data_IF_107604860242
#
_entry.id   IF_107604860242
#
_cell.length_a   1.000
_cell.length_b   1.000
_cell.length_c   1.000
_cell.angle_alpha   90.00
_cell.angle_beta   90.00
_cell.angle_gamma   90.00
#
_symmetry.space_group_name_H-M   'P 1'
#
loop_
_entity.id
_entity.type
_entity.pdbx_description
1 polymer ?
#
# COMPACT_ATOMS: atom_id res chain seq x y z
N UNK A 1 -12.55 54.34 18.83
CA UNK A 1 -12.86 54.68 17.18
C UNK A 1 -13.47 52.31 17.11
N UNK A 2 -14.63 52.68 16.25
CA UNK A 2 -15.24 51.59 15.78
C UNK A 2 -14.46 50.63 14.59
N UNK A 3 -14.54 49.36 14.51
CA UNK A 3 -13.68 48.50 13.66
C UNK A 3 -14.94 47.41 13.43
N UNK A 4 -15.86 46.90 13.13
CA UNK A 4 -16.12 45.58 12.99
C UNK A 4 -15.90 45.01 11.60
N UNK A 5 -15.38 43.81 11.49
CA UNK A 5 -15.47 43.34 10.18
C UNK A 5 -16.20 42.32 10.34
N UNK A 6 -17.17 41.95 8.96
CA UNK A 6 -18.14 41.06 9.15
C UNK A 6 -17.51 39.95 8.01
N UNK A 7 -18.10 38.70 7.93
CA UNK A 7 -17.89 37.65 7.42
C UNK A 7 -17.75 37.59 5.89
N UNK A 8 -17.48 36.82 5.23
CA UNK A 8 -16.80 36.51 4.00
C UNK A 8 -17.64 35.41 3.56
N UNK A 9 -18.92 35.38 3.03
CA UNK A 9 -19.61 34.71 1.81
C UNK A 9 -19.57 34.36 0.34
N UNK A 10 -19.06 33.47 -0.33
CA UNK A 10 -18.80 34.01 -2.04
C UNK A 10 -20.24 34.13 -2.61
N UNK A 11 -20.29 35.30 -3.44
CA UNK A 11 -21.69 35.51 -4.32
C UNK A 11 -20.80 34.75 -5.92
N UNK A 12 -21.86 34.66 -6.26
CA UNK A 12 -22.32 33.75 -7.46
C UNK A 12 -21.55 34.70 -8.91
N UNK A 13 -20.94 34.03 -9.57
CA UNK A 13 -20.21 34.51 -10.78
C UNK A 13 -21.62 34.78 -11.97
N UNK A 14 -22.31 35.73 -11.92
CA UNK A 14 -23.16 36.03 -13.59
C UNK A 14 -22.31 36.28 -14.53
N UNK A 15 -21.83 36.12 -15.80
CA UNK A 15 -21.31 35.84 -16.72
C UNK A 15 -22.21 36.09 -18.34
N UNK A 16 -22.32 37.85 -18.80
CA UNK A 16 -23.01 38.49 -19.56
C UNK A 16 -23.23 37.59 -21.12
N UNK A 17 -24.73 37.95 -21.45
CA UNK A 17 -24.78 38.10 -22.94
C UNK A 17 -24.00 38.97 -23.68
N UNK A 18 -23.23 38.35 -24.66
CA UNK A 18 -22.60 38.98 -26.55
C UNK A 18 -23.71 39.20 -27.38
N UNK A 19 -24.45 40.42 -27.37
CA UNK A 19 -24.70 41.21 -28.29
C UNK A 19 -23.97 41.69 -29.34
N UNK A 20 -23.90 40.74 -30.60
CA UNK A 20 -23.43 41.65 -31.80
C UNK A 20 -24.59 41.87 -32.83
N UNK A 21 -24.78 43.13 -32.77
CA UNK A 21 -25.57 44.02 -33.74
C UNK A 21 -24.77 44.68 -35.18
N UNK A 22 -26.02 44.49 -36.00
CA UNK A 22 -25.67 45.15 -37.42
C UNK A 22 -24.36 44.94 -39.01
N UNK A 23 -24.65 45.03 -40.25
CA UNK A 23 -25.85 45.28 -40.94
C UNK A 23 -25.63 45.00 -42.45
N UNK A 24 -25.96 44.25 -43.27
CA UNK A 24 -26.09 45.05 -44.57
C UNK A 24 -26.80 44.24 -45.70
N UNK A 25 -27.73 45.18 -46.05
CA UNK A 25 -28.79 45.04 -47.16
C UNK A 25 -27.95 44.32 -48.40
N UNK A 26 -29.18 43.63 -49.19
CA UNK A 26 -29.45 44.08 -50.53
C UNK A 26 -29.79 42.95 -51.30
N UNK A 27 -30.52 42.97 -52.46
CA UNK A 27 -31.14 42.17 -53.70
C UNK A 27 -32.35 40.70 -53.14
N UNK A 28 -33.54 41.81 -54.14
CA UNK A 28 -34.51 40.73 -54.46
C UNK A 28 -33.60 40.68 -55.84
N UNK A 29 -34.52 39.18 -56.62
CA UNK A 29 -35.89 39.41 -57.65
C UNK A 29 -36.62 38.29 -57.98
N UNK A 30 -37.84 39.06 -57.54
CA UNK A 30 -39.15 38.08 -58.09
C UNK A 30 -39.14 37.07 -58.90
N UNK A 31 -40.08 36.29 -58.36
CA UNK A 31 -41.08 35.84 -59.44
C UNK A 31 -41.71 34.31 -59.36
N UNK A 32 -43.13 34.29 -59.17
CA UNK A 32 -44.45 33.83 -58.82
C UNK A 32 -44.38 33.00 -58.21
N UNK A 33 -45.55 33.18 -57.56
CA UNK A 33 -46.80 32.69 -57.08
C UNK A 33 -47.09 31.51 -57.76
N UNK A 34 -47.15 29.77 -56.75
CA UNK A 34 -48.55 29.20 -57.60
C UNK A 34 -48.78 28.43 -56.21
N UNK A 35 -49.79 28.34 -55.69
CA UNK A 35 -51.32 27.73 -55.12
C UNK A 35 -50.51 26.77 -54.04
N UNK A 36 -51.86 27.17 -53.00
CA UNK A 36 -52.23 26.12 -51.94
C UNK A 36 -52.16 24.75 -52.14
N UNK A 37 -51.63 24.12 -51.64
CA UNK A 37 -52.31 22.18 -51.14
C UNK A 37 -52.33 22.05 -50.14
N UNK A 38 -53.20 22.13 -49.28
CA UNK A 38 -53.72 22.04 -47.70
C UNK A 38 -53.60 19.94 -47.84
N UNK A 39 -52.23 19.80 -47.13
CA UNK A 39 -52.29 18.60 -46.73
C UNK A 39 -52.98 18.51 -45.00
N UNK A 40 -54.08 16.65 -45.29
CA UNK A 40 -54.67 16.90 -43.96
C UNK A 40 -53.99 16.21 -42.92
N UNK A 41 -54.06 17.48 -41.67
CA UNK A 41 -52.94 17.66 -40.34
C UNK A 41 -52.84 15.84 -39.73
N UNK A 42 -51.43 15.30 -40.41
CA UNK A 42 -51.22 14.21 -39.62
C UNK A 42 -50.61 14.80 -38.36
N UNK A 43 -51.35 14.86 -37.46
CA UNK A 43 -50.61 15.33 -36.28
C UNK A 43 -49.02 15.52 -36.37
N UNK A 44 -49.01 16.97 -36.41
CA UNK A 44 -47.46 17.17 -36.13
C UNK A 44 -46.88 16.82 -35.03
N UNK A 45 -47.33 16.93 -33.80
CA UNK A 45 -47.47 16.50 -32.44
C UNK A 45 -46.68 14.90 -31.95
N UNK A 46 -47.82 14.06 -32.78
CA UNK A 46 -47.08 12.37 -32.81
C UNK A 46 -45.96 12.19 -33.69
N UNK A 47 -45.60 13.19 -34.80
CA UNK A 47 -44.33 12.78 -35.43
C UNK A 47 -43.09 13.46 -34.53
N UNK A 48 -43.11 14.80 -33.66
CA UNK A 48 -42.42 15.31 -32.93
C UNK A 48 -42.07 14.68 -31.99
N UNK A 49 -43.26 13.90 -31.35
CA UNK A 49 -42.93 12.78 -30.20
C UNK A 49 -42.48 11.19 -30.01
N UNK A 50 -42.45 10.85 -31.58
CA UNK A 50 -42.01 9.75 -31.87
C UNK A 50 -40.12 10.08 -32.44
N UNK A 51 -39.78 10.91 -33.21
CA UNK A 51 -38.73 11.87 -33.02
C UNK A 51 -37.87 11.94 -32.18
N UNK A 52 -38.34 12.64 -31.31
CA UNK A 52 -37.68 12.96 -29.52
C UNK A 52 -37.36 11.41 -29.20
N UNK A 53 -38.29 10.59 -29.26
CA UNK A 53 -38.18 9.29 -28.23
C UNK A 53 -37.13 8.75 -29.21
N UNK A 54 -36.84 8.40 -30.36
CA UNK A 54 -36.09 7.56 -31.23
C UNK A 54 -34.42 8.44 -30.87
N UNK A 55 -34.40 9.70 -30.86
CA UNK A 55 -33.21 10.42 -30.73
C UNK A 55 -33.11 9.97 -29.43
N UNK A 56 -33.48 10.43 -28.04
CA UNK A 56 -33.38 9.72 -26.46
C UNK A 56 -33.03 8.51 -26.46
N UNK A 57 -33.21 7.17 -26.91
CA UNK A 57 -32.67 6.03 -27.16
C UNK A 57 -31.55 5.87 -27.73
N UNK A 58 -31.44 6.50 -28.88
CA UNK A 58 -30.00 6.86 -29.78
C UNK A 58 -29.39 7.39 -28.80
N UNK A 59 -29.49 8.42 -28.18
CA UNK A 59 -28.46 9.17 -27.83
C UNK A 59 -27.79 8.55 -25.97
N UNK A 60 -28.92 8.09 -25.73
CA UNK A 60 -28.61 7.11 -24.55
C UNK A 60 -27.62 6.11 -24.83
N UNK A 61 -27.94 5.76 -25.34
CA UNK A 61 -27.36 4.00 -26.07
C UNK A 61 -25.73 4.04 -26.42
N UNK A 62 -25.58 5.44 -27.07
CA UNK A 62 -24.58 6.10 -27.88
C UNK A 62 -23.56 6.21 -25.85
N UNK A 63 -24.45 7.00 -25.09
CA UNK A 63 -23.36 7.30 -23.86
C UNK A 63 -22.91 6.26 -23.00
N UNK A 64 -24.24 5.10 -22.98
CA UNK A 64 -23.67 3.76 -22.33
C UNK A 64 -22.43 3.09 -23.06
N UNK A 65 -22.41 3.35 -24.51
CA UNK A 65 -21.50 2.62 -25.28
C UNK A 65 -20.29 3.54 -25.23
N UNK A 66 -20.21 4.50 -25.17
CA UNK A 66 -18.94 5.68 -24.78
C UNK A 66 -18.27 5.15 -23.57
N UNK A 67 -19.70 5.62 -22.42
CA UNK A 67 -18.66 4.77 -20.94
C UNK A 67 -18.29 3.45 -20.78
N UNK A 68 -18.73 2.39 -21.78
CA UNK A 68 -18.08 1.44 -21.69
C UNK A 68 -16.54 1.35 -22.35
N UNK A 69 -16.76 1.78 -23.74
CA UNK A 69 -15.07 2.51 -23.98
C UNK A 69 -14.18 2.79 -23.17
N UNK A 70 -14.83 3.75 -22.78
CA UNK A 70 -13.63 4.28 -21.42
C UNK A 70 -13.20 3.74 -20.36
N UNK A 71 -14.35 2.47 -19.94
CA UNK A 71 -14.22 1.48 -18.82
C UNK A 71 -13.19 0.67 -19.44
N UNK A 72 -13.14 0.10 -20.40
CA UNK A 72 -12.43 -0.93 -21.15
C UNK A 72 -11.18 0.02 -21.46
N UNK A 73 -10.68 1.25 -21.51
CA UNK A 73 -9.68 1.68 -21.96
C UNK A 73 -8.81 2.25 -20.57
N UNK A 74 -9.62 2.50 -19.72
CA UNK A 74 -9.03 2.92 -18.16
C UNK A 74 -8.69 1.63 -17.78
N UNK A 75 -9.72 0.25 -18.32
CA UNK A 75 -9.07 -0.81 -17.35
C UNK A 75 -8.08 -1.68 -18.34
N UNK A 76 -7.69 -1.16 -19.64
CA UNK A 76 -6.67 -1.45 -20.17
C UNK A 76 -5.01 -0.77 -19.79
N UNK A 77 -5.47 0.60 -19.69
CA UNK A 77 -4.10 1.34 -19.29
C UNK A 77 -3.52 1.02 -18.06
N UNK A 78 -4.54 0.90 -16.65
CA UNK A 78 -4.31 0.05 -15.48
C UNK A 78 -3.52 -1.32 -15.66
N UNK A 79 -3.96 -2.40 -16.55
CA UNK A 79 -3.25 -3.66 -16.66
C UNK A 79 -1.72 -3.31 -17.11
N UNK A 80 -2.36 -2.87 -18.49
CA UNK A 80 -0.21 -2.05 -19.02
C UNK A 80 0.31 -1.23 -17.90
N UNK A 81 -0.09 -0.36 -16.94
CA UNK A 81 0.74 -0.14 -16.10
C UNK A 81 1.27 -0.97 -14.81
N UNK A 82 0.55 -1.80 -14.59
CA UNK A 82 0.59 -2.58 -13.88
C UNK A 82 1.79 -3.58 -14.01
N UNK A 83 1.85 -3.76 -15.42
CA UNK A 83 3.13 -4.79 -15.95
C UNK A 83 4.11 -3.62 -16.12
N UNK A 84 4.03 -2.70 -16.85
CA UNK A 84 5.59 -2.39 -16.80
C UNK A 84 6.23 -1.43 -16.01
N UNK A 85 4.98 -0.98 -15.07
CA UNK A 85 5.97 0.09 -13.64
C UNK A 85 6.46 -1.18 -12.74
N UNK A 86 7.48 -0.95 -12.24
CA UNK A 86 8.61 -1.56 -11.38
C UNK A 86 8.84 -0.26 -10.74
N UNK A 87 8.04 -0.28 -9.43
CA UNK A 87 8.37 0.71 -8.65
C UNK A 87 9.92 0.32 -7.85
N UNK A 88 10.85 1.32 -7.67
CA UNK A 88 12.19 1.29 -7.59
C UNK A 88 12.70 1.12 -6.21
N UNK A 89 11.57 1.17 -5.34
CA UNK A 89 11.56 0.64 -4.23
C UNK A 89 11.12 -0.94 -4.30
N UNK A 90 10.26 -1.40 -4.67
CA UNK A 90 10.35 -3.27 -4.73
C UNK A 90 10.77 -3.94 -5.74
N UNK A 91 11.93 -3.06 -6.57
CA UNK A 91 12.38 -3.88 -7.59
C UNK A 91 13.94 -4.44 -6.13
N UNK A 92 14.86 -5.10 -6.97
CA UNK A 92 15.71 -6.25 -6.02
C UNK A 92 16.44 -6.74 -7.30
N UNK A 93 17.69 -6.92 -7.15
CA UNK A 93 18.30 -8.10 -7.86
C UNK A 93 18.47 -9.48 -7.35
N UNK A 94 18.19 -10.30 -7.75
CA UNK A 94 18.44 -11.58 -6.73
C UNK A 94 19.71 -11.90 -6.97
N UNK A 95 19.99 -12.10 -8.72
CA UNK A 95 21.80 -12.50 -8.78
C UNK A 95 22.72 -11.76 -7.68
N UNK A 96 22.55 -10.26 -7.53
CA UNK A 96 23.44 -9.54 -6.61
C UNK A 96 22.96 -10.11 -5.47
N UNK A 97 21.86 -10.36 -4.81
CA UNK A 97 21.85 -10.85 -3.43
C UNK A 97 22.53 -11.96 -3.24
N UNK A 98 22.23 -13.17 -4.26
CA UNK A 98 22.75 -15.06 -4.18
C UNK A 98 24.28 -14.38 -4.52
N UNK A 99 24.90 -13.57 -4.89
CA UNK A 99 26.40 -13.39 -4.94
C UNK A 99 26.89 -12.36 -3.84
N UNK A 100 26.13 -12.06 -2.82
CA UNK A 100 26.35 -11.09 -1.89
C UNK A 100 27.32 -11.57 -0.59
N UNK A 101 27.79 -10.21 -0.42
CA UNK A 101 28.40 -10.95 0.86
C UNK A 101 27.83 -11.60 1.95
N UNK A 102 28.13 -12.31 2.78
CA UNK A 102 27.34 -12.49 4.04
C UNK A 102 27.86 -11.73 5.42
N UNK A 103 26.98 -11.13 5.92
CA UNK A 103 26.99 -10.41 7.25
C UNK A 103 26.39 -10.75 8.53
N UNK A 104 27.03 -11.36 9.17
CA UNK A 104 26.33 -11.61 10.50
C UNK A 104 26.57 -10.51 11.34
N UNK A 105 25.50 -10.68 12.19
CA UNK A 105 25.05 -9.61 13.73
C UNK A 105 24.81 -10.72 14.87
N UNK A 106 25.72 -10.40 15.91
CA UNK A 106 25.38 -10.54 16.90
C UNK A 106 24.19 -9.81 18.12
N UNK A 107 23.38 -11.03 18.66
CA UNK A 107 22.15 -9.80 19.41
C UNK A 107 22.20 -10.90 20.67
N UNK A 108 21.60 -9.90 21.58
CA UNK A 108 20.84 -10.34 22.89
C UNK A 108 19.58 -9.84 22.92
N UNK A 109 19.07 -10.91 23.81
CA UNK A 109 17.75 -10.16 24.39
C UNK A 109 17.49 -11.34 25.62
N UNK A 110 16.59 -10.64 26.77
CA UNK A 110 16.18 -11.17 28.03
C UNK A 110 14.85 -11.84 27.56
N UNK A 111 14.82 -12.70 28.35
CA UNK A 111 13.93 -14.39 28.32
C UNK A 111 13.14 -13.61 30.27
N UNK A 112 11.88 -13.53 30.14
CA UNK A 112 11.36 -13.25 31.30
C UNK A 112 10.77 -14.62 31.71
N UNK A 113 10.05 -15.08 32.98
CA UNK A 113 9.76 -16.15 33.32
C UNK A 113 8.74 -15.92 34.81
N UNK A 114 7.68 -16.09 34.61
CA UNK A 114 6.96 -15.52 35.99
C UNK A 114 7.03 -16.42 37.40
N UNK A 115 7.31 -18.05 37.13
CA UNK A 115 7.63 -18.69 38.47
C UNK A 115 9.31 -19.33 38.20
N UNK A 116 9.71 -18.98 37.17
CA UNK A 116 11.37 -19.18 37.30
C UNK A 116 12.34 -17.49 36.90
N UNK A 117 12.43 -16.59 37.51
CA UNK A 117 13.28 -15.33 37.86
C UNK A 117 15.03 -15.37 37.12
N UNK A 118 15.42 -16.68 37.45
CA UNK A 118 16.73 -16.79 36.83
C UNK A 118 16.92 -17.73 35.96
N UNK A 119 16.24 -18.32 35.34
CA UNK A 119 15.87 -19.08 34.16
C UNK A 119 16.56 -20.31 34.39
N UNK A 120 16.79 -21.22 35.58
CA UNK A 120 17.01 -22.01 35.29
C UNK A 120 16.10 -23.24 35.20
N UNK A 121 16.90 -23.91 33.51
CA UNK A 121 16.05 -24.49 33.02
C UNK A 121 16.49 -26.43 33.07
N UNK A 122 15.73 -27.25 32.66
CA UNK A 122 16.02 -28.52 32.81
C UNK A 122 16.62 -28.63 31.23
N UNK A 123 17.61 -29.33 30.80
CA UNK A 123 18.48 -29.82 29.90
C UNK A 123 17.04 -29.97 28.61
N UNK A 124 16.16 -29.98 28.63
CA UNK A 124 14.69 -30.42 27.96
C UNK A 124 14.69 -29.30 27.38
N UNK A 125 14.01 -28.82 28.39
CA UNK A 125 13.22 -27.02 28.89
C UNK A 125 14.08 -26.27 27.75
N UNK A 126 15.68 -26.00 28.13
CA UNK A 126 16.27 -25.31 27.19
C UNK A 126 16.47 -25.64 25.22
N UNK A 127 16.02 -26.79 25.17
CA UNK A 127 16.12 -27.44 23.59
C UNK A 127 14.84 -27.07 23.27
N UNK A 128 14.07 -27.29 23.97
CA UNK A 128 12.45 -26.21 23.50
C UNK A 128 12.25 -25.15 23.54
N UNK A 129 12.93 -24.64 24.64
CA UNK A 129 13.00 -23.09 24.55
C UNK A 129 14.01 -22.77 23.24
N UNK A 130 15.67 -22.98 23.07
CA UNK A 130 16.32 -22.52 21.81
C UNK A 130 15.80 -22.89 20.23
N UNK A 131 15.02 -24.13 19.90
CA UNK A 131 13.96 -24.49 18.98
C UNK A 131 13.36 -23.40 18.93
N UNK A 132 12.59 -23.17 19.61
CA UNK A 132 11.39 -22.24 19.52
C UNK A 132 11.90 -20.61 19.54
N UNK A 133 12.87 -20.13 19.95
CA UNK A 133 13.43 -18.63 19.95
C UNK A 133 14.03 -19.17 18.68
N UNK A 134 14.97 -19.78 18.16
CA UNK A 134 15.55 -19.81 16.47
C UNK A 134 14.44 -20.04 15.28
N UNK A 135 12.88 -20.64 15.66
CA UNK A 135 11.95 -20.32 15.00
C UNK A 135 11.52 -18.85 14.73
N UNK A 136 11.33 -18.30 15.89
CA UNK A 136 10.64 -17.31 16.02
C UNK A 136 11.98 -16.58 15.11
N UNK A 137 12.86 -15.99 15.84
CA UNK A 137 13.93 -15.19 14.80
C UNK A 137 13.66 -15.78 13.22
N UNK A 138 13.91 -16.81 12.81
CA UNK A 138 13.71 -17.45 11.81
C UNK A 138 12.53 -16.90 11.11
N UNK A 139 11.36 -17.19 11.43
CA UNK A 139 10.16 -16.40 10.88
C UNK A 139 10.45 -15.07 10.50
N UNK A 140 10.37 -14.35 12.19
CA UNK A 140 10.54 -12.89 11.81
C UNK A 140 11.05 -12.39 10.34
N UNK A 141 12.75 -12.70 10.35
CA UNK A 141 13.28 -11.87 9.19
C UNK A 141 12.75 -12.93 8.07
N UNK A 142 12.77 -14.08 7.77
CA UNK A 142 12.20 -15.05 6.61
C UNK A 142 10.71 -13.72 6.29
N UNK A 143 9.72 -13.73 7.09
CA UNK A 143 8.86 -13.08 6.40
C UNK A 143 8.67 -11.76 6.58
N UNK A 144 10.08 -10.80 6.92
CA UNK A 144 9.83 -9.62 6.77
C UNK A 144 10.10 -8.91 5.40
N UNK A 145 9.16 -8.07 5.04
CA UNK A 145 8.83 -7.66 3.72
C UNK A 145 10.24 -6.63 3.42
N UNK A 146 11.11 -6.29 4.54
CA UNK A 146 12.39 -5.57 4.36
C UNK A 146 13.32 -6.64 4.29
N UNK A 147 13.33 -7.46 4.96
CA UNK A 147 15.20 -8.21 5.19
C UNK A 147 14.37 -9.56 5.05
N UNK A 148 13.50 -10.32 4.36
CA UNK A 148 13.45 -11.49 3.52
C UNK A 148 14.16 -11.66 2.67
N UNK A 149 14.01 -11.05 1.92
CA UNK A 149 14.94 -11.53 0.60
C UNK A 149 16.78 -11.25 0.79
N UNK A 150 17.25 -10.72 1.93
CA UNK A 150 18.73 -10.78 2.38
C UNK A 150 18.76 -12.03 3.36
N UNK A 151 18.00 -11.98 3.91
CA UNK A 151 17.87 -13.42 5.46
C UNK A 151 18.64 -14.71 4.69
N UNK A 152 19.64 -15.22 5.38
CA UNK A 152 19.69 -16.61 5.39
C UNK A 152 19.72 -17.70 6.61
N UNK A 153 20.05 -17.05 7.66
CA UNK A 153 19.68 -17.66 9.15
C UNK A 153 19.99 -17.06 9.86
N UNK A 154 19.43 -17.64 11.41
CA UNK A 154 18.78 -17.59 12.65
C UNK A 154 19.81 -18.50 13.61
N UNK A 155 20.25 -18.09 14.39
CA UNK A 155 20.97 -19.10 15.32
C UNK A 155 20.55 -18.49 17.07
N UNK A 156 20.75 -19.58 17.81
CA UNK A 156 21.23 -19.59 19.40
C UNK A 156 22.15 -19.97 19.47
N UNK A 157 22.94 -19.23 20.26
CA UNK A 157 24.48 -19.27 20.77
C UNK A 157 24.18 -20.31 21.78
N UNK A 158 23.65 -19.06 23.15
CA UNK A 158 23.70 -20.14 24.56
C UNK A 158 22.68 -18.85 25.22
N UNK A 159 21.97 -19.46 26.49
CA UNK A 159 21.44 -18.79 27.12
C UNK A 159 22.34 -19.00 28.91
N UNK A 160 21.80 -17.95 29.00
CA UNK A 160 22.46 -17.44 30.88
C UNK A 160 21.61 -17.57 31.59
N UNK A 161 21.68 -18.69 32.25
CA UNK A 161 21.60 -18.63 33.58
C UNK A 161 21.03 -17.25 34.70
N UNK A 162 21.82 -17.44 34.63
CA UNK A 162 22.68 -15.87 35.69
C UNK A 162 21.44 -14.69 35.68
N UNK A 163 21.70 -14.23 33.96
CA UNK A 163 20.94 -12.91 33.52
C UNK A 163 19.53 -13.19 33.18
N UNK A 164 19.53 -14.44 32.92
CA UNK A 164 18.13 -14.46 31.69
C UNK A 164 18.27 -14.03 30.57
N UNK A 165 19.38 -14.36 30.10
CA UNK A 165 20.37 -13.31 28.92
C UNK A 165 20.45 -14.38 27.64
N UNK A 166 19.26 -14.55 26.53
CA UNK A 166 19.73 -15.42 25.16
C UNK A 166 20.70 -15.02 24.31
N UNK A 167 21.54 -15.02 23.72
CA UNK A 167 22.62 -14.87 22.51
C UNK A 167 21.83 -15.57 21.74
N UNK A 168 22.04 -14.68 20.30
CA UNK A 168 21.85 -14.80 18.76
C UNK A 168 22.75 -14.40 17.94
N UNK A 169 22.55 -15.19 16.82
CA UNK A 169 23.28 -14.57 15.53
C UNK A 169 22.58 -14.71 14.66
N UNK A 170 22.59 -13.53 13.70
CA UNK A 170 21.75 -13.74 12.39
C UNK A 170 23.00 -13.18 11.32
N UNK A 171 22.87 -14.30 10.34
CA UNK A 171 23.29 -14.14 8.88
C UNK A 171 22.39 -13.92 7.98
N UNK A 172 22.98 -12.76 7.00
CA UNK A 172 22.13 -11.91 5.85
C UNK A 172 22.94 -12.30 4.87
N UNK A 173 23.00 -12.32 3.46
CA UNK A 173 23.48 -11.91 2.02
C UNK A 173 22.71 -10.56 1.45
N UNK A 174 24.34 -9.72 1.46
CA UNK A 174 23.85 -8.20 1.41
C UNK A 174 24.68 -8.20 0.12
N UNK A 175 24.09 -7.71 -0.89
CA UNK A 175 24.38 -7.16 -1.92
C UNK A 175 25.58 -6.34 -2.18
N UNK A 176 26.35 -5.71 -3.02
CA UNK A 176 27.53 -4.97 -2.68
C UNK A 176 27.53 -4.05 -2.28
N UNK A 177 28.06 -4.06 -0.69
CA UNK A 177 27.91 -3.20 0.17
C UNK A 177 27.98 -1.85 0.04
N UNK A 178 27.01 -0.81 0.17
CA UNK A 178 27.56 0.18 0.20
C UNK A 178 27.15 0.98 1.69
N UNK A 179 28.02 1.88 1.75
CA UNK A 179 27.75 2.53 3.54
C UNK A 179 26.19 2.59 3.30
N UNK A 180 25.88 3.75 2.53
CA UNK A 180 24.38 3.62 2.72
C UNK A 180 23.08 2.35 3.32
N UNK A 181 23.45 1.37 2.08
CA UNK A 181 22.80 0.29 2.21
C UNK A 181 22.84 -0.10 4.08
N UNK A 182 23.99 -0.22 4.22
CA UNK A 182 24.04 -0.58 5.61
C UNK A 182 23.43 0.18 6.61
N UNK A 183 23.32 1.80 6.35
CA UNK A 183 22.75 2.42 7.30
C UNK A 183 21.70 3.12 6.97
N UNK A 184 20.80 2.65 5.90
CA UNK A 184 19.08 2.85 5.80
C UNK A 184 18.07 1.49 5.63
N UNK A 185 19.04 0.72 4.77
CA UNK A 185 18.19 -0.88 4.85
C UNK A 185 18.65 -1.84 5.53
N UNK A 186 20.14 -2.01 6.82
CA UNK A 186 20.77 -3.03 7.45
C UNK A 186 21.32 -2.85 8.34
N UNK A 187 20.80 -1.86 8.77
CA UNK A 187 21.01 -1.32 10.02
C UNK A 187 21.08 -2.02 11.09
N UNK A 188 21.51 -2.13 12.88
CA UNK A 188 21.52 -2.74 13.92
C UNK A 188 20.14 -2.35 14.60
N UNK A 189 20.09 -1.05 14.46
CA UNK A 189 18.14 -0.19 14.49
C UNK A 189 17.74 -0.96 14.03
N UNK A 190 17.43 -0.77 12.79
CA UNK A 190 16.41 -1.57 11.50
C UNK A 190 15.98 -2.95 12.32
N UNK A 191 17.19 -3.68 12.21
CA UNK A 191 17.01 -5.16 12.33
C UNK A 191 16.58 -5.48 13.75
N UNK A 192 17.04 -4.64 15.02
CA UNK A 192 16.58 -4.50 16.79
C UNK A 192 14.87 -3.73 16.75
N UNK A 193 14.68 -3.10 15.78
CA UNK A 193 12.93 -2.61 15.55
C UNK A 193 12.24 -3.79 14.80
N UNK A 194 12.46 -4.46 13.34
CA UNK A 194 11.67 -5.47 13.22
C UNK A 194 11.07 -6.55 14.09
N UNK A 195 12.33 -7.08 14.77
CA UNK A 195 12.66 -8.18 15.94
C UNK A 195 11.72 -7.53 17.37
N UNK A 196 11.49 -6.52 17.39
CA UNK A 196 11.22 -5.63 18.61
C UNK A 196 9.34 -5.24 18.67
N UNK A 197 9.25 -4.92 16.93
CA UNK A 197 7.86 -5.13 16.83
C UNK A 197 7.12 -6.51 16.60
N UNK A 198 7.92 -7.17 16.17
CA UNK A 198 7.56 -9.23 16.35
C UNK A 198 7.13 -9.26 17.55
N UNK A 199 7.99 -8.92 18.67
CA UNK A 199 7.56 -8.85 20.29
C UNK A 199 6.49 -8.48 20.69
N UNK A 200 6.22 -6.70 20.34
CA UNK A 200 5.24 -6.13 20.99
C UNK A 200 3.96 -6.76 19.80
N UNK A 201 4.07 -7.43 18.57
CA UNK A 201 2.55 -7.65 18.06
C UNK A 201 2.04 -9.07 18.74
N UNK A 202 2.88 -9.63 19.00
CA UNK A 202 2.86 -11.28 19.60
C UNK A 202 2.70 -11.77 21.01
N UNK A 203 1.94 -11.56 22.11
CA UNK A 203 1.96 -11.96 23.15
C UNK A 203 2.00 -13.17 23.35
N UNK A 204 2.86 -12.89 24.49
CA UNK A 204 3.75 -14.29 25.09
C UNK A 204 4.34 -15.65 23.64
N UNK A 205 5.13 -15.99 24.10
CA UNK A 205 5.92 -17.65 23.43
C UNK A 205 4.14 -18.37 23.07
N UNK A 206 3.40 -18.00 22.62
CA UNK A 206 1.70 -18.43 22.55
C UNK A 206 1.70 -19.80 22.05
N UNK A 207 1.74 -20.71 23.34
CA UNK A 207 1.10 -21.86 23.19
C UNK A 207 2.51 -22.92 23.63
N UNK A 208 3.83 -21.98 23.98
CA UNK A 208 4.66 -23.40 24.46
C UNK A 208 4.68 -23.54 25.89
N UNK A 209 4.46 -24.54 26.18
CA UNK A 209 4.78 -25.39 27.15
C UNK A 209 6.11 -25.45 27.88
N UNK A 210 6.84 -24.76 28.11
CA UNK A 210 8.44 -25.20 29.17
C UNK A 210 8.27 -25.32 30.03
N UNK A 211 8.47 -26.59 30.40
CA UNK A 211 8.58 -27.31 31.95
C UNK A 211 9.77 -26.19 32.93
N UNK A 212 9.33 -25.90 33.35
CA UNK A 212 9.87 -25.07 34.73
C UNK A 212 9.57 -23.91 34.45
N UNK A 213 9.10 -23.12 33.43
CA UNK A 213 8.80 -21.65 33.38
C UNK A 213 7.13 -21.83 32.98
N UNK A 214 6.37 -20.74 33.74
CA UNK A 214 5.06 -20.23 33.18
C UNK A 214 5.42 -18.89 32.79
N UNK A 215 4.39 -18.78 31.94
CA UNK A 215 4.27 -17.51 30.82
C UNK A 215 5.26 -16.80 30.76
N UNK A 216 5.95 -17.54 29.81
CA UNK A 216 7.49 -16.66 29.24
C UNK A 216 7.12 -15.65 28.14
N UNK A 217 7.64 -15.05 28.21
CA UNK A 217 7.67 -13.45 27.65
C UNK A 217 9.33 -12.88 27.24
N UNK A 218 9.40 -12.27 25.97
CA UNK A 218 10.48 -11.75 25.88
C UNK A 218 10.59 -10.02 26.16
N UNK A 219 11.98 -9.87 26.39
CA UNK A 219 11.96 -8.18 26.82
C UNK A 219 12.40 -7.16 25.77
N UNK A 220 11.54 -6.60 24.78
CA UNK A 220 11.63 -5.91 24.41
C UNK A 220 12.54 -4.80 24.49
N UNK A 221 12.95 -4.44 25.00
CA UNK A 221 14.00 -3.22 25.69
C UNK A 221 15.30 -3.55 25.80
N UNK A 222 15.82 -4.76 26.28
CA UNK A 222 16.30 -5.49 26.45
C UNK A 222 17.62 -5.97 25.37
N UNK A 223 16.44 -6.02 23.95
CA UNK A 223 17.32 -6.27 22.68
C UNK A 223 18.87 -5.05 21.89
N UNK A 224 19.64 -6.06 21.92
CA UNK A 224 21.03 -5.17 21.32
C UNK A 224 21.83 -6.17 20.35
N UNK A 225 22.64 -5.51 19.21
CA UNK A 225 23.20 -6.34 18.01
C UNK A 225 24.31 -5.62 18.65
N UNK A 226 25.37 -6.06 17.64
CA UNK A 226 26.45 -5.79 17.87
C UNK A 226 27.19 -6.33 16.40
#
# INVERSE_FOLDING_TARGET
MNGRVPGRNPEYIECNVIVGEEREEESEPNLNEHLYQEVPGVNQRTVKLKCSQIVFWKCKLWMVLAAFVLILATGLCLILYSVIYTDEDEYWDAEAIANGNHHNFSGTLKVHCANNPDLSLSASAYKLLSESLNSRLTDVYTYSPALGRYFISADIISLSDNDSTVSYELCFSVPPETEEFMKYRMSKEFLINVLRQNIYDQDDMDGLDIPGCTNMTLDPTSLSLT
#
